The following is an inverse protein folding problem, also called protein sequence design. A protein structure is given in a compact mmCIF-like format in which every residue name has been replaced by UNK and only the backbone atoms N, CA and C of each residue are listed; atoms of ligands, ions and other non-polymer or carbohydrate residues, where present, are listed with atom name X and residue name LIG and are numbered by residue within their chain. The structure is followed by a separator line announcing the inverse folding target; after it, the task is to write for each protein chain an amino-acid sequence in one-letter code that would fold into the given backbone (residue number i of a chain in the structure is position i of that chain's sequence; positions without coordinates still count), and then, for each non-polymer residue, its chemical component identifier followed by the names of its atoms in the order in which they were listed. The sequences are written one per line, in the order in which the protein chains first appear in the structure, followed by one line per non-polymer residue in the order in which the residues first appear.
data_IF_015775720908
#
_entry.id   IF_015775720908
#
_cell.length_a   1.000
_cell.length_b   1.000
_cell.length_c   1.000
_cell.angle_alpha   90.00
_cell.angle_beta   90.00
_cell.angle_gamma   90.00
#
_symmetry.space_group_name_H-M   'P 1'
#
loop_
_entity.id
_entity.type
_entity.pdbx_description
1 polymer ?
#
# COMPACT_ATOMS: atom_id res chain seq x y z
N UNK A 1 31.79 -7.25 6.14
CA UNK A 1 31.36 -7.18 4.83
C UNK A 1 30.38 -8.55 4.60
N UNK A 2 29.55 -8.58 3.97
CA UNK A 2 29.43 -10.18 3.71
C UNK A 2 29.71 -10.53 2.36
N UNK A 3 29.87 -9.80 1.19
CA UNK A 3 29.65 -9.79 0.15
C UNK A 3 30.14 -8.52 -0.39
N UNK A 4 30.60 -8.38 -1.79
CA UNK A 4 31.13 -7.09 -2.58
C UNK A 4 31.91 -7.72 -3.83
N UNK A 5 31.48 -7.10 -5.10
CA UNK A 5 31.76 -7.34 -6.56
C UNK A 5 30.66 -6.71 -7.42
N UNK A 6 30.69 -7.40 -8.56
CA UNK A 6 29.96 -7.08 -9.82
C UNK A 6 28.29 -7.87 -9.28
N UNK A 7 27.32 -7.58 -10.16
CA UNK A 7 26.26 -7.90 -9.32
C UNK A 7 25.68 -9.61 -9.23
N UNK A 8 26.66 -9.87 -10.46
CA UNK A 8 27.17 -11.72 -10.66
C UNK A 8 28.09 -12.11 -9.86
N UNK A 9 29.11 -11.56 -9.39
CA UNK A 9 29.63 -12.33 -8.14
C UNK A 9 29.05 -12.13 -6.93
N UNK A 10 28.02 -11.10 -6.72
CA UNK A 10 27.30 -11.33 -5.69
C UNK A 10 26.25 -12.50 -5.79
N UNK A 11 25.37 -12.26 -6.82
CA UNK A 11 24.49 -13.65 -6.85
C UNK A 11 25.22 -15.20 -6.90
N UNK A 12 26.33 -15.06 -7.00
CA UNK A 12 26.92 -16.72 -6.74
C UNK A 12 27.58 -16.82 -5.30
N UNK A 13 27.97 -15.85 -4.83
CA UNK A 13 28.21 -16.01 -3.33
C UNK A 13 27.36 -16.24 -2.86
N UNK A 14 26.92 -17.94 -2.13
CA UNK A 14 26.23 -18.44 -0.99
C UNK A 14 25.86 -17.94 0.30
N UNK A 15 27.16 -17.02 1.11
CA UNK A 15 27.30 -16.54 2.07
C UNK A 15 26.13 -15.06 2.25
N UNK A 16 25.75 -14.90 0.67
CA UNK A 16 25.02 -13.37 0.64
C UNK A 16 23.43 -13.87 0.46
N UNK A 17 23.20 -13.17 1.33
CA UNK A 17 21.30 -13.09 1.68
C UNK A 17 21.08 -12.23 0.46
N UNK A 18 21.28 -11.21 -0.47
CA UNK A 18 20.60 -10.85 -0.93
C UNK A 18 21.31 -11.25 -2.41
N UNK A 19 22.38 -11.59 -2.35
CA UNK A 19 23.01 -12.78 -3.90
C UNK A 19 21.50 -13.62 -3.93
N UNK A 20 21.00 -14.67 -2.89
CA UNK A 20 20.30 -15.97 -2.96
C UNK A 20 18.93 -15.15 -3.71
N UNK A 21 18.50 -14.27 -3.27
CA UNK A 21 17.34 -13.55 -3.86
C UNK A 21 17.11 -13.32 -4.95
N UNK A 22 18.32 -11.99 -5.29
CA UNK A 22 18.31 -11.84 -7.05
C UNK A 22 18.64 -13.32 -7.90
N UNK A 23 19.66 -14.24 -7.25
CA UNK A 23 19.44 -15.45 -8.14
C UNK A 23 18.74 -15.87 -8.49
N UNK A 24 17.44 -16.28 -7.61
CA UNK A 24 15.97 -16.88 -7.35
C UNK A 24 16.03 -18.05 -6.76
N UNK A 25 16.99 -18.51 -6.00
CA UNK A 25 17.45 -19.48 -4.98
C UNK A 25 16.09 -19.05 -3.92
N UNK A 26 16.44 -17.95 -3.03
CA UNK A 26 15.16 -17.73 -2.52
C UNK A 26 14.15 -16.62 -3.18
N UNK A 27 12.59 -16.65 -2.92
CA UNK A 27 12.25 -15.52 -3.55
C UNK A 27 10.67 -15.42 -2.62
N UNK A 28 10.26 -14.58 -2.84
CA UNK A 28 8.58 -14.55 -2.10
C UNK A 28 7.67 -15.60 -2.50
N UNK A 29 7.15 -16.63 -1.97
CA UNK A 29 5.97 -17.11 -2.22
C UNK A 29 4.95 -16.22 -2.63
N UNK A 30 4.16 -16.76 -4.10
CA UNK A 30 2.77 -16.19 -3.91
C UNK A 30 1.84 -16.89 -2.89
N UNK A 31 0.74 -16.40 -2.44
CA UNK A 31 -0.28 -17.22 -1.73
C UNK A 31 -0.66 -18.29 -2.58
N UNK A 32 -0.91 -19.69 -2.45
CA UNK A 32 -2.14 -20.24 -2.87
C UNK A 32 -3.59 -19.64 -3.44
N UNK A 33 -4.14 -18.82 -2.16
CA UNK A 33 -5.33 -18.63 -2.53
C UNK A 33 -5.62 -17.51 -1.60
N UNK A 34 -6.12 -16.28 -2.01
CA UNK A 34 -6.72 -15.10 -1.37
C UNK A 34 -7.80 -14.92 -0.81
N UNK A 35 -7.93 -14.00 0.15
CA UNK A 35 -8.76 -14.26 0.55
C UNK A 35 -10.00 -12.99 0.08
N UNK A 36 -11.55 -13.56 0.03
CA UNK A 36 -12.42 -12.98 -0.88
C UNK A 36 -12.91 -12.05 0.09
N UNK A 37 -13.72 -10.57 -0.28
CA UNK A 37 -14.34 -10.32 0.60
C UNK A 37 -15.47 -10.35 1.28
N UNK A 38 -15.96 -10.12 2.90
CA UNK A 38 -17.06 -10.27 2.97
C UNK A 38 -18.28 -9.71 2.79
N UNK A 39 -17.95 -8.90 2.02
CA UNK A 39 -19.34 -7.90 1.92
C UNK A 39 -19.16 -6.51 2.52
N UNK A 40 -18.15 -6.22 3.57
CA UNK A 40 -17.80 -5.03 4.47
C UNK A 40 -16.66 -3.98 3.76
N UNK A 41 -17.21 -2.94 3.41
CA UNK A 41 -16.30 -1.64 2.70
C UNK A 41 -16.24 -0.91 3.39
N UNK A 42 -15.26 -0.18 3.73
CA UNK A 42 -15.16 1.67 3.68
C UNK A 42 -15.15 2.23 2.61
N UNK A 43 -15.41 3.12 2.20
CA UNK A 43 -16.01 4.10 1.00
C UNK A 43 -15.71 5.54 1.25
N UNK A 44 -14.74 5.50 0.12
CA UNK A 44 -14.32 7.42 0.11
C UNK A 44 -15.09 7.37 -1.37
N UNK A 45 -15.92 8.76 -1.29
CA UNK A 45 -16.84 8.90 -2.14
C UNK A 45 -16.17 10.56 -2.74
N UNK A 46 -16.34 10.64 -3.83
CA UNK A 46 -15.74 12.05 -4.19
C UNK A 46 -14.48 12.98 -3.52
N UNK A 47 -13.67 11.96 -3.58
CA UNK A 47 -12.33 12.52 -3.09
C UNK A 47 -11.60 13.54 -4.27
N UNK A 48 -10.90 14.60 -3.55
CA UNK A 48 -10.71 15.77 -4.81
C UNK A 48 -9.45 16.77 -3.83
N UNK A 49 -8.80 16.18 -2.53
CA UNK A 49 -8.13 16.78 -2.34
C UNK A 49 -6.89 16.62 -3.14
N UNK A 50 -5.93 17.44 -3.20
CA UNK A 50 -4.60 18.10 -3.85
C UNK A 50 -4.72 18.02 -5.27
N UNK A 51 -4.47 17.05 -5.98
CA UNK A 51 -4.39 16.50 -7.69
C UNK A 51 -5.59 15.41 -7.77
N UNK A 52 -6.42 14.82 -7.22
CA UNK A 52 -7.63 13.54 -6.77
C UNK A 52 -8.49 14.62 -7.62
N UNK A 53 -8.86 13.82 -8.50
CA UNK A 53 -9.86 14.07 -9.85
C UNK A 53 -11.53 13.49 -9.23
N UNK A 54 -11.88 14.32 -8.49
CA UNK A 54 -13.39 13.28 -8.10
C UNK A 54 -13.26 11.94 -8.14
N UNK A 55 -12.65 11.35 -7.25
CA UNK A 55 -11.92 9.76 -7.36
C UNK A 55 -13.33 8.90 -5.98
N UNK A 56 -13.97 7.82 -6.76
CA UNK A 56 -14.50 7.00 -5.25
C UNK A 56 -13.40 5.83 -5.41
N UNK A 57 -13.48 5.32 -4.12
CA UNK A 57 -12.68 4.29 -3.85
C UNK A 57 -13.41 3.70 -2.64
N UNK A 58 -13.77 1.75 -2.99
CA UNK A 58 -14.24 0.90 -1.55
C UNK A 58 -12.84 0.51 -1.32
N UNK A 59 -12.66 0.57 -0.29
CA UNK A 59 -11.52 -0.50 0.53
C UNK A 59 -11.99 -1.70 1.40
N UNK A 60 -11.69 -2.96 0.73
CA UNK A 60 -12.47 -4.18 1.43
C UNK A 60 -12.19 -4.21 2.84
N UNK A 61 -13.32 -4.41 3.98
CA UNK A 61 -12.27 -5.11 5.18
C UNK A 61 -11.68 -6.69 4.88
N UNK A 62 -11.16 -7.27 6.71
CA UNK A 62 -11.09 -8.44 6.49
C UNK A 62 -9.80 -8.91 5.24
N UNK A 63 -9.15 -8.19 4.34
CA UNK A 63 -8.20 -8.47 3.47
C UNK A 63 -7.05 -7.73 3.73
N UNK A 64 -6.01 -8.14 2.71
CA UNK A 64 -5.02 -7.12 2.27
C UNK A 64 -5.09 -6.48 1.19
N UNK A 65 -5.07 -5.03 1.22
CA UNK A 65 -5.28 -4.45 0.23
C UNK A 65 -3.96 -3.74 0.09
N UNK A 66 -3.49 -3.75 -1.27
CA UNK A 66 -2.28 -2.66 -1.21
C UNK A 66 -3.35 -1.08 -2.74
N UNK A 67 -2.74 -0.32 -2.30
CA UNK A 67 -2.67 0.80 -3.19
C UNK A 67 -1.48 1.35 -4.04
N UNK A 68 -1.72 0.85 -5.13
CA UNK A 68 -0.52 1.15 -5.59
C UNK A 68 -0.69 2.50 -6.99
N UNK A 69 0.39 2.47 -8.33
CA UNK A 69 0.10 3.76 -8.70
C UNK A 69 2.17 4.33 -8.46
N UNK A 70 1.61 5.11 -10.21
CA UNK A 70 3.09 5.97 -10.04
C UNK A 70 3.47 6.85 -9.23
N UNK A 71 4.79 7.36 -8.89
CA UNK A 71 5.17 8.67 -8.22
C UNK A 71 4.00 9.87 -8.13
N UNK A 72 3.65 10.77 -7.52
CA UNK A 72 2.65 11.98 -7.69
C UNK A 72 0.79 11.39 -8.22
N UNK A 73 0.68 9.60 -8.36
CA UNK A 73 -0.56 9.47 -8.71
C UNK A 73 -1.97 10.14 -7.50
N UNK A 74 -1.43 10.53 -6.50
CA UNK A 74 -2.06 10.57 -5.70
C UNK A 74 -2.58 9.71 -4.18
N UNK A 75 -1.60 8.63 -4.51
CA UNK A 75 -1.78 7.39 -3.21
C UNK A 75 -1.90 8.04 -2.24
N UNK A 76 -1.23 8.55 -1.54
CA UNK A 76 -0.79 8.98 -0.10
C UNK A 76 -1.92 10.21 0.42
N UNK A 77 -2.16 11.11 -0.86
CA UNK A 77 -3.39 11.91 -0.30
C UNK A 77 -4.48 11.12 -0.47
N UNK A 78 -5.20 10.09 -1.04
CA UNK A 78 -6.07 8.87 -1.59
C UNK A 78 -6.00 8.80 0.68
N UNK A 79 -4.86 7.61 0.53
CA UNK A 79 -4.67 6.90 1.72
C UNK A 79 -4.42 7.34 3.39
N UNK A 80 -3.53 8.90 3.08
CA UNK A 80 -3.03 9.26 4.28
C UNK A 80 -4.17 10.89 4.91
N UNK A 81 -4.42 11.36 3.85
CA UNK A 81 -4.77 13.00 3.68
C UNK A 81 -6.46 12.48 4.34
N UNK A 82 -6.89 11.55 2.95
CA UNK A 82 -8.22 11.18 3.42
C UNK A 82 -8.71 10.02 4.08
N UNK A 83 -8.66 8.85 4.05
CA UNK A 83 -8.74 8.06 4.60
C UNK A 83 -8.33 7.72 5.85
N UNK A 84 -7.29 7.68 6.51
CA UNK A 84 -6.78 7.77 7.27
C UNK A 84 -7.16 8.76 8.51
N UNK A 85 -7.01 10.15 8.10
CA UNK A 85 -7.71 11.04 8.49
C UNK A 85 -9.15 11.03 9.08
N UNK A 86 -9.94 10.98 8.41
CA UNK A 86 -11.12 10.52 8.13
C UNK A 86 -12.05 9.46 9.43
N UNK A 87 -10.39 8.21 9.83
CA UNK A 87 -11.25 6.82 10.12
C UNK A 87 -10.52 7.83 11.84
N UNK A 88 -9.23 8.12 11.96
CA UNK A 88 -8.73 8.61 13.23
C UNK A 88 -9.98 9.60 13.47
N UNK A 89 -10.40 10.33 13.21
CA UNK A 89 -11.41 11.20 13.67
C UNK A 89 -12.30 10.95 13.99
N UNK A 90 -13.48 9.82 13.39
CA UNK A 90 -14.56 9.13 13.55
C UNK A 90 -14.78 8.10 14.46
N UNK A 91 -13.16 7.45 14.65
CA UNK A 91 -12.78 6.30 15.97
C UNK A 91 -12.13 6.56 17.26
N UNK A 92 -11.11 7.67 17.05
CA UNK A 92 -10.81 8.27 17.86
C UNK A 92 -10.64 9.66 18.44
N UNK A 93 -11.13 10.23 17.68
CA UNK A 93 -11.68 11.50 17.83
C UNK A 93 -10.72 12.63 17.72
N UNK A 94 -9.40 12.31 16.97
CA UNK A 94 -8.28 13.32 16.29
C UNK A 94 -8.79 14.51 15.73
N UNK A 95 -8.31 15.60 15.81
CA UNK A 95 -8.48 16.86 15.92
C UNK A 95 -8.41 17.09 14.39
N UNK A 96 -7.58 16.19 13.70
CA UNK A 96 -6.72 16.56 11.98
C UNK A 96 -7.99 16.30 11.37
N UNK A 97 -7.64 17.63 10.58
CA UNK A 97 -9.28 17.43 9.65
C UNK A 97 -8.98 16.86 8.20
N UNK A 98 -9.38 15.88 7.57
CA UNK A 98 -9.27 15.15 6.60
C UNK A 98 -9.38 15.64 5.64
N UNK A 99 -8.70 15.36 4.71
CA UNK A 99 -9.06 16.36 2.78
C UNK A 99 -10.44 15.90 1.97
N UNK A 100 -10.31 17.23 1.68
CA UNK A 100 -11.71 17.14 0.22
C UNK A 100 -12.25 15.54 -0.11
N UNK A 101 -13.14 15.52 -0.10
CA UNK A 101 -13.96 14.24 0.15
C UNK A 101 -15.58 14.45 0.72
N UNK A 102 -16.64 13.96 -0.33
CA UNK A 102 -17.79 13.66 0.03
C UNK A 102 -18.10 13.18 1.58
N UNK A 103 -18.84 14.03 2.72
CA UNK A 103 -18.98 13.44 3.78
C UNK A 103 -20.27 12.63 3.36
N UNK A 104 -20.45 11.16 3.76
CA UNK A 104 -21.17 10.28 4.16
C UNK A 104 -21.25 10.28 5.42
#
# INVERSE_FOLDING_TARGET
MISAGTPEEVMKDPKSLTGQYLSGEKFIPLPIERRKPDGRYIEIKGAKENNLKNVNAKFPLGVFTAVTGVSGSGKSTLVNEILLKSLSQKLHRAKAKPGQHKRN
#
